data_IF_354699153368
#
_entry.id   IF_354699153368
#
_cell.length_a   1.000
_cell.length_b   1.000
_cell.length_c   1.000
_cell.angle_alpha   90.00
_cell.angle_beta   90.00
_cell.angle_gamma   90.00
#
_symmetry.space_group_name_H-M   'P 1'
#
loop_
_entity.id
_entity.type
_entity.pdbx_description
1 polymer ?
#
# COMPACT_ATOMS: atom_id res chain seq x y z
N UNK A 1 -13.14 -4.38 52.40
CA UNK A 1 -11.78 -3.35 51.59
C UNK A 1 -10.52 -3.72 52.34
N UNK A 2 -9.36 -4.25 52.59
CA UNK A 2 -7.87 -4.20 53.14
C UNK A 2 -7.88 -2.54 53.38
N UNK A 3 -7.97 -2.35 55.12
CA UNK A 3 -7.20 -0.83 55.59
C UNK A 3 -5.97 -0.38 54.77
N UNK A 4 -5.78 0.60 54.78
CA UNK A 4 -4.76 1.16 54.05
C UNK A 4 -3.89 1.18 55.23
N UNK A 5 -2.57 0.25 55.18
CA UNK A 5 -1.50 -0.38 56.11
C UNK A 5 -0.56 0.95 55.83
N UNK A 6 -0.34 1.78 56.24
CA UNK A 6 1.13 2.46 56.06
C UNK A 6 2.38 2.00 56.59
N UNK A 7 3.18 1.22 56.27
CA UNK A 7 4.25 0.48 56.41
C UNK A 7 4.95 1.67 57.64
N UNK A 8 5.20 0.74 58.70
CA UNK A 8 5.64 1.06 59.79
C UNK A 8 7.43 1.70 59.38
N UNK A 9 7.76 2.83 59.50
CA UNK A 9 8.81 3.47 59.25
C UNK A 9 9.79 3.45 60.82
N UNK A 10 8.97 3.59 61.79
CA UNK A 10 10.28 3.79 63.02
C UNK A 10 10.03 2.77 63.76
N UNK A 11 10.63 1.30 63.37
CA UNK A 11 10.60 0.24 64.22
C UNK A 11 11.87 0.15 64.95
N UNK A 12 11.31 0.18 66.80
CA UNK A 12 12.02 -0.28 67.74
C UNK A 12 12.53 -1.39 67.95
N UNK A 13 13.32 -2.16 68.77
CA UNK A 13 13.53 -3.59 69.51
C UNK A 13 12.58 -3.43 70.57
N UNK A 14 11.28 -2.92 71.14
CA UNK A 14 10.50 -3.25 71.70
C UNK A 14 9.09 -3.50 71.01
N UNK A 15 9.14 -3.10 69.46
CA UNK A 15 8.04 -3.53 68.52
C UNK A 15 7.81 -5.01 68.31
N UNK A 16 6.83 -5.59 68.82
CA UNK A 16 6.35 -6.95 68.53
C UNK A 16 5.68 -6.81 67.50
N UNK A 17 6.19 -7.99 66.49
CA UNK A 17 5.48 -8.81 65.45
C UNK A 17 4.17 -9.55 65.81
N UNK A 18 3.08 -9.17 65.21
CA UNK A 18 1.92 -9.89 65.35
C UNK A 18 1.68 -10.82 64.57
N UNK A 19 1.24 -12.01 64.69
CA UNK A 19 0.97 -12.85 63.89
C UNK A 19 -0.30 -12.51 63.07
N UNK A 20 -0.36 -11.86 63.12
CA UNK A 20 -1.45 -11.10 61.77
C UNK A 20 -0.63 -10.15 60.73
N UNK A 21 0.34 -9.65 61.66
CA UNK A 21 1.44 -9.33 60.43
C UNK A 21 1.88 -9.78 59.70
N UNK A 22 2.32 -11.27 60.61
CA UNK A 22 2.96 -12.48 59.51
C UNK A 22 2.01 -12.88 58.40
N UNK A 23 0.93 -12.88 58.77
CA UNK A 23 -0.33 -13.48 58.09
C UNK A 23 -0.27 -12.63 56.67
N UNK A 24 -0.26 -11.29 56.81
CA UNK A 24 -0.53 -9.94 55.87
C UNK A 24 0.45 -10.04 55.14
N UNK A 25 2.05 -10.35 55.91
CA UNK A 25 3.20 -10.82 54.64
C UNK A 25 3.16 -11.84 54.10
N UNK A 26 2.36 -12.77 54.57
CA UNK A 26 2.09 -14.47 53.70
C UNK A 26 1.21 -14.09 52.27
N UNK A 27 -0.10 -13.60 52.93
CA UNK A 27 -1.04 -12.86 51.99
C UNK A 27 -0.53 -12.09 50.98
N UNK A 28 0.29 -11.33 50.78
CA UNK A 28 1.29 -10.57 50.30
C UNK A 28 2.38 -11.30 49.06
N UNK A 29 2.66 -11.91 49.70
CA UNK A 29 3.36 -12.96 49.02
C UNK A 29 3.18 -13.65 48.00
N UNK A 30 1.76 -13.92 49.06
CA UNK A 30 1.37 -15.25 47.69
C UNK A 30 0.19 -14.14 46.54
N UNK A 31 0.01 -12.89 46.64
CA UNK A 31 -0.12 -11.64 46.18
C UNK A 31 0.45 -11.84 44.98
N UNK A 32 2.00 -11.42 45.60
CA UNK A 32 3.30 -11.41 44.35
C UNK A 32 3.12 -12.16 43.46
N UNK A 33 3.50 -13.74 44.32
CA UNK A 33 3.62 -14.99 43.03
C UNK A 33 2.79 -14.97 42.09
N UNK A 34 1.59 -15.43 42.82
CA UNK A 34 0.10 -15.07 41.78
C UNK A 34 0.32 -13.93 40.71
N UNK A 35 0.76 -12.88 41.03
CA UNK A 35 1.36 -11.91 39.94
C UNK A 35 2.28 -12.18 39.31
N UNK A 36 3.22 -13.03 39.64
CA UNK A 36 4.45 -13.38 38.46
C UNK A 36 4.13 -14.27 37.83
N UNK A 37 3.49 -15.70 38.40
CA UNK A 37 2.67 -16.57 37.67
C UNK A 37 2.40 -16.50 36.47
N UNK A 38 1.20 -15.90 37.02
CA UNK A 38 -0.16 -14.97 36.10
C UNK A 38 0.33 -15.16 34.43
N UNK A 39 -0.09 -16.17 33.46
CA UNK A 39 0.11 -15.74 31.97
C UNK A 39 -0.18 -15.37 31.36
N UNK A 40 -1.73 -14.46 31.78
CA UNK A 40 -3.05 -13.65 31.41
C UNK A 40 -3.26 -12.91 32.13
N UNK A 41 -4.02 -11.78 31.60
CA UNK A 41 -4.57 -10.74 32.74
C UNK A 41 -4.15 -9.71 32.80
N UNK A 42 -2.90 -9.93 33.50
CA UNK A 42 -1.91 -8.96 33.61
C UNK A 42 -1.40 -7.89 32.73
N UNK A 43 -1.96 -6.87 33.54
CA UNK A 43 -2.14 -5.51 32.89
C UNK A 43 -3.04 -5.42 31.99
N UNK A 44 -4.31 -5.85 31.81
CA UNK A 44 -4.89 -5.71 30.71
C UNK A 44 -5.16 -5.94 29.82
N UNK A 45 -4.04 -7.17 29.24
CA UNK A 45 -4.77 -8.55 28.06
C UNK A 45 -5.93 -8.75 28.01
N UNK A 46 -6.86 -8.37 26.82
CA UNK A 46 -8.12 -8.96 26.61
C UNK A 46 -7.92 -9.67 25.36
N UNK A 47 -8.95 -10.31 25.59
CA UNK A 47 -9.15 -11.77 24.37
C UNK A 47 -9.25 -10.53 22.36
N UNK A 48 -10.15 -9.45 23.11
CA UNK A 48 -10.84 -8.58 21.87
C UNK A 48 -9.58 -8.13 21.01
N UNK A 49 -9.49 -7.81 20.07
CA UNK A 49 -8.90 -6.93 19.08
C UNK A 49 -8.05 -5.61 19.17
N UNK A 50 -8.27 -5.22 20.62
CA UNK A 50 -7.62 -4.12 20.73
C UNK A 50 -6.30 -4.17 20.86
N UNK A 51 -5.90 -3.11 20.49
CA UNK A 51 -3.90 -2.90 20.95
C UNK A 51 -3.76 -2.71 22.25
N UNK A 52 -2.88 -4.19 22.56
CA UNK A 52 -2.76 -3.97 24.66
C UNK A 52 -1.18 -3.61 23.84
N UNK A 53 -1.25 -2.33 25.27
CA UNK A 53 -0.67 -1.72 25.03
C UNK A 53 1.29 -2.42 25.33
N UNK A 54 0.89 -3.27 25.76
CA UNK A 54 2.58 -4.13 26.22
C UNK A 54 3.21 -5.09 25.21
N UNK A 55 4.17 -4.66 25.09
CA UNK A 55 5.12 -5.86 24.14
C UNK A 55 6.25 -6.02 24.98
N UNK A 56 6.45 -7.52 25.30
CA UNK A 56 7.35 -8.32 25.74
C UNK A 56 8.92 -7.98 24.84
N UNK A 57 9.55 -7.72 24.83
CA UNK A 57 11.14 -7.58 23.84
C UNK A 57 11.92 -8.05 24.53
N UNK A 58 12.99 -8.77 23.68
CA UNK A 58 14.32 -9.03 23.39
C UNK A 58 15.10 -8.50 24.52
N UNK A 59 16.24 -9.03 24.86
CA UNK A 59 17.23 -8.84 25.73
C UNK A 59 17.78 -7.60 24.89
N UNK A 60 17.82 -7.57 23.54
CA UNK A 60 17.94 -6.82 22.57
C UNK A 60 17.19 -5.44 22.17
N UNK A 61 16.08 -5.62 23.17
CA UNK A 61 15.00 -4.35 23.07
C UNK A 61 13.94 -5.10 21.84
N UNK A 62 14.11 -5.49 21.10
CA UNK A 62 13.46 -5.65 19.51
C UNK A 62 12.08 -6.71 19.96
N UNK A 63 10.70 -6.52 19.66
CA UNK A 63 9.88 -7.30 19.51
C UNK A 63 9.59 -8.11 18.35
N UNK A 64 9.71 -9.46 18.83
CA UNK A 64 9.27 -10.41 17.28
C UNK A 64 8.21 -10.89 17.58
N UNK A 65 7.49 -10.82 16.04
CA UNK A 65 6.38 -11.69 15.82
C UNK A 65 6.22 -12.29 14.93
N UNK A 66 5.51 -13.54 15.06
CA UNK A 66 5.28 -14.83 13.68
C UNK A 66 4.67 -14.33 12.53
N UNK A 67 4.85 -15.04 11.31
CA UNK A 67 4.31 -14.54 10.59
C UNK A 67 2.49 -14.58 10.65
N UNK A 68 1.87 -13.64 10.22
CA UNK A 68 0.22 -13.35 10.49
C UNK A 68 -0.51 -14.72 9.42
N UNK A 69 -0.92 -15.62 10.44
CA UNK A 69 -2.12 -16.88 9.95
C UNK A 69 -3.93 -16.39 9.77
N UNK A 70 -3.92 -15.13 10.32
CA UNK A 70 -5.08 -14.22 10.15
C UNK A 70 -5.38 -12.84 9.65
N UNK A 71 -6.29 -12.61 9.27
CA UNK A 71 -6.23 -11.07 8.77
C UNK A 71 -6.50 -9.91 9.86
N UNK A 72 -6.10 -10.43 10.97
CA UNK A 72 -6.61 -9.86 12.52
C UNK A 72 -5.10 -9.50 13.46
N UNK A 73 -4.34 -10.49 12.91
CA UNK A 73 -2.98 -10.58 13.21
C UNK A 73 -2.33 -9.35 12.79
N UNK A 74 -0.83 -9.07 14.05
CA UNK A 74 -0.14 -8.13 13.40
C UNK A 74 0.82 -8.53 12.57
N UNK A 75 0.81 -7.61 11.36
CA UNK A 75 1.68 -8.03 10.26
C UNK A 75 2.81 -7.70 10.79
N UNK A 76 4.21 -8.64 10.06
CA UNK A 76 5.76 -8.27 10.59
C UNK A 76 6.48 -7.63 9.46
N UNK A 77 7.49 -7.52 9.04
CA UNK A 77 8.21 -6.52 8.50
C UNK A 77 7.83 -7.34 6.72
N UNK A 78 8.82 -8.78 6.79
CA UNK A 78 9.34 -9.48 6.12
C UNK A 78 7.50 -9.90 5.16
N UNK A 79 6.87 -10.15 6.04
CA UNK A 79 5.60 -9.99 5.27
C UNK A 79 4.78 -8.56 4.40
N UNK A 80 4.96 -7.60 4.88
CA UNK A 80 4.67 -6.15 4.49
C UNK A 80 6.02 -6.51 3.21
N UNK A 81 7.02 -6.56 3.49
CA UNK A 81 8.26 -6.48 2.02
C UNK A 81 7.95 -7.54 0.97
N UNK A 82 7.23 -9.03 1.46
CA UNK A 82 6.88 -10.06 0.72
C UNK A 82 5.55 -9.09 -0.59
N UNK A 83 4.79 -8.43 0.35
CA UNK A 83 3.37 -8.25 -0.37
C UNK A 83 3.66 -6.50 -1.04
N UNK A 84 4.91 -6.21 -0.90
CA UNK A 84 5.00 -4.46 -1.30
C UNK A 84 6.12 -4.99 -2.56
N UNK A 85 6.76 -5.98 -2.48
CA UNK A 85 7.27 -6.43 -4.10
C UNK A 85 6.53 -7.78 -4.47
N UNK A 86 5.11 -7.94 -4.07
CA UNK A 86 4.11 -9.12 -4.94
C UNK A 86 4.00 -8.58 -6.00
N UNK A 87 4.60 -8.76 -7.29
CA UNK A 87 3.35 -8.27 -8.24
C UNK A 87 2.94 -9.15 -9.41
N UNK A 88 2.36 -10.16 -8.83
CA UNK A 88 2.23 -11.64 -9.49
C UNK A 88 0.22 -11.56 -9.16
N UNK A 89 -0.39 -10.09 -9.01
CA UNK A 89 -2.13 -10.13 -9.29
C UNK A 89 -2.27 -8.91 -8.83
N UNK A 90 -2.93 -7.95 -9.72
CA UNK A 90 -2.13 -7.50 -11.04
C UNK A 90 -1.67 -6.47 -11.22
N UNK A 91 0.35 -6.11 -10.44
CA UNK A 91 0.98 -5.26 -11.25
C UNK A 91 1.74 -5.97 -12.88
N UNK A 92 2.03 -5.38 -13.71
CA UNK A 92 2.48 -5.51 -15.16
C UNK A 92 1.21 -6.30 -15.89
N UNK A 93 0.31 -5.43 -15.59
CA UNK A 93 -0.90 -6.07 -16.74
C UNK A 93 -0.20 -5.76 -17.79
N UNK A 94 -0.10 -6.91 -18.57
CA UNK A 94 0.35 -6.89 -20.53
C UNK A 94 -0.91 -6.05 -21.38
N UNK A 95 -0.44 -5.83 -22.51
CA UNK A 95 -1.42 -4.89 -23.34
C UNK A 95 -2.08 -6.64 -23.46
N UNK A 96 -1.86 -7.53 -23.67
CA UNK A 96 -3.09 -8.11 -24.07
C UNK A 96 -4.32 -8.29 -23.08
N UNK A 97 -3.64 -8.46 -21.67
CA UNK A 97 -4.64 -8.12 -20.48
C UNK A 97 -6.02 -6.89 -20.74
N UNK A 98 -5.54 -5.71 -20.87
CA UNK A 98 -6.07 -4.75 -21.17
C UNK A 98 -6.71 -4.56 -22.62
N UNK A 99 -6.65 -5.54 -23.65
CA UNK A 99 -7.37 -6.01 -24.72
C UNK A 99 -6.63 -4.78 -25.92
N UNK A 100 -5.46 -4.76 -25.39
CA UNK A 100 -4.61 -3.48 -26.31
C UNK A 100 -3.16 -4.71 -27.03
N UNK A 101 -3.43 -5.76 -27.06
CA UNK A 101 -2.81 -6.81 -27.94
C UNK A 101 -2.22 -6.60 -29.45
N UNK A 102 -2.85 -5.84 -30.02
CA UNK A 102 -2.75 -5.55 -31.40
C UNK A 102 -2.14 -4.14 -31.66
N UNK A 103 -2.54 -3.12 -31.03
CA UNK A 103 -1.71 -1.75 -30.36
C UNK A 103 -0.05 -2.19 -30.19
N UNK A 104 0.42 -1.09 -31.01
CA UNK A 104 1.94 -1.23 -31.23
C UNK A 104 2.51 0.41 -30.08
N UNK A 105 3.58 0.16 -29.58
CA UNK A 105 4.36 1.62 -29.11
C UNK A 105 5.15 2.10 -30.24
N UNK A 106 3.95 2.79 -31.20
CA UNK A 106 4.90 3.65 -31.94
C UNK A 106 3.79 5.20 -31.78
N UNK A 107 4.82 6.22 -31.92
CA UNK A 107 4.30 7.56 -31.87
C UNK A 107 3.14 7.74 -33.35
N UNK A 108 1.81 7.56 -33.15
CA UNK A 108 0.59 8.03 -33.37
C UNK A 108 1.60 8.80 -35.23
N UNK A 109 1.31 8.16 -36.34
CA UNK A 109 2.06 8.77 -37.28
C UNK A 109 2.85 10.12 -37.36
N UNK A 110 4.60 9.57 -37.32
CA UNK A 110 5.47 10.78 -37.13
C UNK A 110 5.04 12.03 -37.99
N UNK A 111 5.29 12.99 -37.08
CA UNK A 111 4.94 14.43 -37.30
C UNK A 111 6.09 15.17 -38.65
N UNK A 112 6.95 14.50 -38.70
CA UNK A 112 7.98 14.84 -39.88
C UNK A 112 9.13 12.99 -40.04
N UNK A 113 8.99 12.82 -41.42
CA UNK A 113 9.80 11.97 -42.16
C UNK A 113 9.40 10.27 -42.24
N UNK A 114 8.18 10.17 -41.90
CA UNK A 114 7.20 9.00 -41.76
C UNK A 114 6.82 8.63 -43.56
N UNK A 115 6.67 7.41 -43.56
CA UNK A 115 6.08 6.77 -45.01
C UNK A 115 4.56 6.42 -45.07
N UNK A 116 3.65 7.72 -45.68
CA UNK A 116 2.13 7.25 -45.04
C UNK A 116 2.09 6.30 -45.99
N UNK A 117 1.19 4.82 -45.00
CA UNK A 117 1.18 3.97 -45.57
C UNK A 117 -0.68 3.51 -45.20
N UNK A 118 -1.35 3.85 -46.71
CA UNK A 118 -2.66 4.05 -46.87
C UNK A 118 -3.18 4.31 -48.19
N UNK A 119 -4.68 4.28 -48.30
CA UNK A 119 -5.26 4.54 -49.62
C UNK A 119 -5.61 6.30 -49.46
N UNK A 120 -5.21 7.06 -49.85
CA UNK A 120 -5.64 8.53 -50.21
C UNK A 120 -7.29 7.96 -50.50
N UNK A 121 -8.39 8.42 -50.15
CA UNK A 121 -9.71 8.63 -50.90
C UNK A 121 -9.93 10.04 -51.08
N UNK A 122 -10.08 10.20 -52.61
CA UNK A 122 -10.38 11.62 -53.03
C UNK A 122 -11.98 11.67 -52.93
N UNK A 123 -12.67 13.05 -51.60
CA UNK A 123 -13.91 13.20 -51.28
C UNK A 123 -14.79 13.19 -52.35
N UNK A 124 -16.17 12.86 -52.67
CA UNK A 124 -16.75 12.87 -53.91
C UNK A 124 -17.52 14.20 -53.18
N UNK A 125 -17.03 15.47 -53.27
CA UNK A 125 -17.49 16.72 -53.14
C UNK A 125 -18.29 17.16 -54.67
N UNK A 126 -19.67 17.24 -54.44
CA UNK A 126 -20.77 17.84 -55.02
C UNK A 126 -20.29 18.24 -56.26
N UNK A 127 -19.10 19.00 -56.46
CA UNK A 127 -18.73 19.84 -57.69
C UNK A 127 -18.48 18.97 -58.62
N UNK A 128 -17.55 17.56 -58.42
CA UNK A 128 -16.76 16.57 -59.17
C UNK A 128 -17.76 15.26 -59.15
N UNK A 129 -18.50 14.78 -60.38
CA UNK A 129 -19.34 13.76 -60.46
C UNK A 129 -18.81 12.53 -60.64
N UNK A 130 -16.89 12.64 -59.90
CA UNK A 130 -16.19 11.69 -60.49
C UNK A 130 -15.25 12.38 -58.86
N UNK A 131 -15.34 11.66 -57.81
CA UNK A 131 -13.71 11.03 -57.03
C UNK A 131 -12.68 11.77 -57.20
N UNK A 132 -11.86 12.83 -57.66
CA UNK A 132 -10.28 12.95 -58.36
C UNK A 132 -9.41 13.38 -57.07
N UNK A 133 -8.28 13.15 -57.10
CA UNK A 133 -6.83 14.36 -56.66
C UNK A 133 -6.75 15.13 -58.21
N UNK A 134 -6.86 15.86 -58.12
CA UNK A 134 -6.11 16.85 -59.43
C UNK A 134 -4.90 17.39 -59.19
N UNK A 135 -4.30 18.35 -58.11
CA UNK A 135 -3.50 18.95 -57.93
C UNK A 135 -3.14 17.89 -56.83
N UNK A 136 -1.32 17.72 -56.64
CA UNK A 136 -0.75 17.50 -55.71
C UNK A 136 0.67 18.59 -55.36
N UNK A 137 0.21 19.63 -54.43
CA UNK A 137 1.36 20.30 -54.30
C UNK A 137 2.55 19.64 -52.72
N UNK A 138 3.75 20.11 -53.38
CA UNK A 138 4.89 19.46 -52.44
C UNK A 138 5.14 21.35 -52.07
N UNK A 139 5.21 21.66 -50.69
CA UNK A 139 5.85 22.91 -50.28
C UNK A 139 6.32 22.64 -48.56
N UNK A 140 7.82 23.90 -48.26
CA UNK A 140 7.62 24.12 -47.11
C UNK A 140 6.81 25.17 -46.05
N UNK A 141 6.13 26.03 -47.47
CA UNK A 141 5.09 26.78 -46.69
C UNK A 141 3.80 25.78 -46.45
N UNK A 142 3.30 26.54 -45.68
CA UNK A 142 1.80 25.94 -44.86
C UNK A 142 0.87 26.57 -45.81
N UNK A 143 -0.50 25.47 -46.00
CA UNK A 143 -1.36 25.62 -47.22
C UNK A 143 -2.10 26.76 -47.48
N UNK A 144 -2.04 27.63 -48.71
CA UNK A 144 -2.88 28.46 -48.27
C UNK A 144 -3.94 28.28 -48.52
N UNK A 145 -5.31 29.56 -48.49
CA UNK A 145 -6.47 29.29 -48.56
C UNK A 145 -6.96 29.22 -49.74
N UNK A 146 -6.21 29.44 -51.12
CA UNK A 146 -6.14 29.09 -52.16
C UNK A 146 -6.79 28.27 -52.79
N UNK A 147 -6.19 26.81 -52.49
CA UNK A 147 -6.46 25.63 -52.72
C UNK A 147 -7.44 25.35 -53.58
N UNK A 148 -7.68 24.70 -54.30
CA UNK A 148 -9.08 23.95 -55.39
C UNK A 148 -9.66 22.64 -54.66
N UNK A 149 -11.21 22.63 -54.30
CA UNK A 149 -11.56 21.23 -54.19
C UNK A 149 -10.77 20.32 -54.95
N UNK A 150 -10.59 19.58 -54.07
CA UNK A 150 -9.76 17.94 -54.65
C UNK A 150 -7.82 17.92 -54.95
N UNK A 151 -7.50 19.20 -54.47
CA UNK A 151 -6.02 19.32 -54.31
C UNK A 151 -5.75 19.11 -52.98
N UNK A 152 -4.47 17.94 -53.18
CA UNK A 152 -3.56 17.47 -51.81
C UNK A 152 -2.18 18.47 -51.90
N UNK A 153 -2.41 18.84 -50.59
CA UNK A 153 -1.14 19.48 -50.31
C UNK A 153 -0.14 18.66 -49.21
N UNK A 154 0.96 18.36 -49.19
CA UNK A 154 2.12 18.05 -48.87
C UNK A 154 2.98 18.91 -48.40
N UNK A 155 2.88 19.18 -47.12
CA UNK A 155 4.10 20.11 -46.22
C UNK A 155 5.33 19.37 -45.43
N UNK A 156 6.06 19.30 -46.06
CA UNK A 156 7.91 18.54 -45.72
C UNK A 156 8.81 19.71 -45.21
#
# INVERSE_FOLDING_TARGET
MPLPHTPKTDWDPADGVAAADLNEVGDNLVALETHIDATTGIHGAVAAATASKLVIRDAAGRAAVADPAAAGDIVNKQTLEVHTGNTANPHSVTKTQVGLANVTDNAQMPIAGGTFTGKAYAQSNTDYTTGQIRNIFFSAAAPTTEGANGDLWVQY
#
